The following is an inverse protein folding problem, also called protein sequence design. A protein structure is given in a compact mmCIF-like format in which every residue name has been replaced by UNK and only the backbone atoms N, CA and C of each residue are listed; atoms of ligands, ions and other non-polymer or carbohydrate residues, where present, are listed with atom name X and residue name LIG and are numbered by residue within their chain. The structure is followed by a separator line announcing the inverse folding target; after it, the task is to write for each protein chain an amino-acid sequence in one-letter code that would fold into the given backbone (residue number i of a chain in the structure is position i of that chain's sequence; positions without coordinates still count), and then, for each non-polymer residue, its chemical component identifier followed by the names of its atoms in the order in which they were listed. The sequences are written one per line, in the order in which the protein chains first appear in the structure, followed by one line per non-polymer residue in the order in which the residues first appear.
data_IF_067663125002
#
_entry.id   IF_067663125002
#
_cell.length_a   1.000
_cell.length_b   1.000
_cell.length_c   1.000
_cell.angle_alpha   90.00
_cell.angle_beta   90.00
_cell.angle_gamma   90.00
#
_symmetry.space_group_name_H-M   'P 1'
#
loop_
_entity.id
_entity.type
_entity.pdbx_description
1 polymer ?
#
# COMPACT_ATOMS: atom_id res chain seq x y z
N UNK A 1 18.34 -22.38 28.87
CA UNK A 1 16.51 -23.09 29.03
C UNK A 1 15.95 -21.82 29.49
N UNK A 2 15.63 -20.73 28.85
CA UNK A 2 14.80 -19.47 30.15
C UNK A 2 13.49 -19.92 30.10
N UNK A 3 13.23 -20.14 31.16
CA UNK A 3 11.40 -20.18 31.67
C UNK A 3 10.92 -18.74 31.20
N UNK A 4 10.11 -18.45 30.10
CA UNK A 4 9.61 -16.86 30.20
C UNK A 4 8.46 -17.36 31.46
N UNK A 5 8.54 -16.30 31.85
CA UNK A 5 7.38 -15.89 32.65
C UNK A 5 6.09 -15.70 32.47
N UNK A 6 4.99 -16.37 31.91
CA UNK A 6 3.93 -16.18 31.61
C UNK A 6 3.23 -14.82 32.58
N UNK A 7 2.85 -13.54 31.63
CA UNK A 7 2.30 -12.84 32.01
C UNK A 7 0.51 -13.80 31.77
N UNK A 8 0.01 -13.42 33.31
CA UNK A 8 -1.17 -14.50 33.99
C UNK A 8 -2.66 -13.35 33.29
N UNK A 9 -2.07 -12.31 33.00
CA UNK A 9 -3.52 -11.78 32.64
C UNK A 9 -3.91 -11.30 31.02
N UNK A 10 -2.37 -11.44 30.05
CA UNK A 10 -2.73 -12.17 29.04
C UNK A 10 -3.49 -12.73 27.99
N UNK A 11 -4.78 -12.22 27.24
CA UNK A 11 -5.89 -13.68 26.88
C UNK A 11 -4.91 -14.20 25.63
N UNK A 12 -5.07 -15.53 25.82
CA UNK A 12 -4.25 -16.69 25.11
C UNK A 12 -5.40 -16.46 23.46
N UNK A 13 -5.37 -15.40 22.92
CA UNK A 13 -6.70 -15.27 21.94
C UNK A 13 -5.98 -16.14 20.85
N UNK A 14 -4.89 -15.99 20.45
CA UNK A 14 -4.40 -16.65 19.22
C UNK A 14 -3.45 -17.95 19.41
N UNK A 15 -3.73 -18.85 20.71
CA UNK A 15 -3.18 -19.91 20.78
C UNK A 15 -4.03 -20.95 19.63
N UNK A 16 -3.08 -21.82 19.63
CA UNK A 16 -2.98 -22.85 18.20
C UNK A 16 -3.37 -22.29 16.74
N UNK A 17 -3.50 -20.94 16.59
CA UNK A 17 -3.57 -20.41 15.38
C UNK A 17 -1.50 -20.37 14.98
N UNK A 18 -1.47 -20.50 13.36
CA UNK A 18 -0.90 -20.38 12.76
C UNK A 18 -1.18 -18.95 12.03
N UNK A 19 0.00 -17.47 12.05
CA UNK A 19 -0.24 -16.02 11.76
C UNK A 19 0.60 -16.07 11.04
N UNK A 20 0.53 -15.76 9.75
CA UNK A 20 1.22 -15.06 8.80
C UNK A 20 1.61 -13.59 8.80
N UNK A 21 2.46 -13.14 9.13
CA UNK A 21 3.19 -11.98 9.06
C UNK A 21 4.07 -11.46 7.67
N UNK A 22 4.17 -10.74 6.85
CA UNK A 22 4.49 -10.12 5.76
C UNK A 22 5.58 -9.12 5.81
N UNK A 23 5.36 -8.67 7.76
CA UNK A 23 6.49 -7.44 7.91
C UNK A 23 7.85 -7.69 7.77
N UNK A 24 8.58 -6.95 7.31
CA UNK A 24 10.27 -6.78 7.11
C UNK A 24 11.15 -5.92 7.86
N UNK A 25 10.34 -4.63 8.02
CA UNK A 25 11.59 -4.28 9.23
C UNK A 25 11.36 -4.00 10.66
N UNK A 26 9.74 -4.67 10.92
CA UNK A 26 9.53 -5.20 11.99
C UNK A 26 9.01 -6.16 12.39
N UNK A 27 9.36 -7.03 11.90
CA UNK A 27 9.41 -8.39 11.27
C UNK A 27 9.35 -9.30 13.18
N UNK A 28 10.53 -9.32 13.49
CA UNK A 28 10.86 -9.22 15.35
C UNK A 28 9.56 -9.14 16.24
N UNK A 29 9.13 -7.57 15.95
CA UNK A 29 8.15 -7.56 17.16
C UNK A 29 6.89 -7.67 16.84
N UNK A 30 6.13 -8.25 15.42
CA UNK A 30 5.40 -8.44 15.17
C UNK A 30 5.25 -10.00 15.21
N UNK A 31 6.55 -10.97 15.39
CA UNK A 31 6.25 -11.99 15.69
C UNK A 31 6.11 -12.10 17.39
N UNK A 32 7.17 -11.33 17.81
CA UNK A 32 6.66 -11.25 19.28
C UNK A 32 5.53 -10.96 20.18
N UNK A 33 4.69 -10.29 19.51
CA UNK A 33 3.33 -9.93 19.74
C UNK A 33 2.10 -10.95 19.41
N UNK A 34 2.53 -11.28 18.16
CA UNK A 34 1.57 -12.72 17.82
C UNK A 34 1.94 -13.97 19.15
N UNK A 35 3.16 -14.02 19.35
CA UNK A 35 3.13 -15.14 20.20
C UNK A 35 3.08 -14.29 21.52
N UNK A 36 3.11 -13.41 22.02
CA UNK A 36 2.82 -12.93 23.45
C UNK A 36 0.68 -13.12 23.55
N UNK A 37 0.12 -13.48 22.79
CA UNK A 37 -1.33 -13.69 22.88
C UNK A 37 -0.99 -15.25 22.29
N UNK A 38 -0.23 -16.43 22.27
CA UNK A 38 -0.03 -17.59 22.27
C UNK A 38 0.06 -18.11 20.42
N UNK A 39 -0.20 -17.25 19.44
CA UNK A 39 -0.11 -18.22 18.42
C UNK A 39 1.11 -18.29 17.92
N UNK A 40 1.34 -18.92 16.65
CA UNK A 40 2.49 -19.33 16.11
C UNK A 40 2.62 -18.46 15.03
N UNK A 41 3.79 -17.61 15.15
CA UNK A 41 4.22 -16.63 14.03
C UNK A 41 4.97 -17.09 12.62
N UNK A 42 4.01 -16.84 11.97
CA UNK A 42 4.82 -17.51 10.25
C UNK A 42 5.36 -16.25 9.85
N UNK A 43 6.66 -16.02 9.86
CA UNK A 43 7.36 -14.91 9.13
C UNK A 43 7.48 -14.72 7.93
N UNK A 44 7.54 -14.25 7.02
CA UNK A 44 7.43 -14.24 5.27
C UNK A 44 7.83 -12.88 4.76
N UNK A 45 9.11 -11.67 5.27
CA UNK A 45 8.96 -10.41 4.71
C UNK A 45 9.06 -10.90 3.45
N UNK A 46 7.54 -9.94 2.92
CA UNK A 46 7.45 -9.53 1.45
C UNK A 46 8.06 -8.29 0.84
N UNK A 47 9.30 -7.48 1.75
CA UNK A 47 9.40 -6.18 0.66
C UNK A 47 10.67 -6.01 1.51
N UNK A 48 11.60 -5.52 0.68
CA UNK A 48 12.95 -4.23 1.19
C UNK A 48 12.55 -2.78 0.72
N UNK A 49 13.73 -2.24 1.20
CA UNK A 49 13.60 -0.61 1.22
C UNK A 49 14.57 -0.52 -0.01
N UNK A 50 14.18 0.26 -1.03
CA UNK A 50 14.67 0.57 -2.28
C UNK A 50 15.94 1.69 -1.97
N UNK A 51 16.96 2.04 -2.05
CA UNK A 51 17.91 3.02 -2.15
C UNK A 51 17.14 4.89 -3.02
N UNK A 52 16.95 5.67 -2.61
CA UNK A 52 16.27 6.44 -3.39
C UNK A 52 16.84 6.57 -4.69
N UNK A 53 18.22 6.72 -5.10
CA UNK A 53 19.14 6.85 -6.61
C UNK A 53 18.20 5.80 -7.44
N UNK A 54 17.66 4.66 -6.88
CA UNK A 54 17.48 3.64 -8.11
C UNK A 54 15.90 3.93 -8.85
N UNK A 55 15.58 5.40 -8.13
CA UNK A 55 14.29 5.78 -8.45
C UNK A 55 14.53 6.53 -9.85
N UNK A 56 14.79 5.72 -10.87
CA UNK A 56 15.67 6.69 -12.20
C UNK A 56 13.99 7.41 -13.13
N UNK A 57 12.83 6.87 -12.73
CA UNK A 57 11.78 7.25 -13.35
C UNK A 57 11.71 9.05 -12.82
N UNK A 58 11.73 8.89 -11.10
CA UNK A 58 11.24 9.74 -10.47
C UNK A 58 12.01 11.07 -10.66
N UNK A 59 13.52 10.47 -10.71
CA UNK A 59 14.61 11.61 -11.36
C UNK A 59 14.40 11.80 -12.73
N UNK A 60 14.25 11.51 -13.55
CA UNK A 60 13.51 11.66 -15.17
C UNK A 60 12.33 13.01 -14.67
N UNK A 61 11.12 12.18 -14.33
CA UNK A 61 10.36 13.50 -13.85
C UNK A 61 10.88 14.43 -13.43
N UNK A 62 11.95 14.89 -12.35
CA UNK A 62 12.17 15.57 -11.98
C UNK A 62 12.96 16.75 -12.85
N UNK A 63 13.99 16.18 -14.01
CA UNK A 63 14.73 17.18 -14.48
C UNK A 63 13.79 17.54 -15.79
N UNK A 64 12.39 17.01 -16.08
CA UNK A 64 11.87 17.56 -16.80
C UNK A 64 10.81 18.29 -16.35
N UNK A 65 10.36 18.38 -15.61
CA UNK A 65 9.68 19.10 -14.24
C UNK A 65 10.40 20.42 -14.92
N UNK A 66 11.47 20.33 -13.82
CA UNK A 66 12.35 21.79 -13.88
C UNK A 66 12.31 22.52 -15.43
N UNK A 67 12.38 21.59 -16.59
CA UNK A 67 12.51 22.46 -17.81
C UNK A 67 10.92 22.79 -18.30
N UNK A 68 9.85 22.94 -17.58
CA UNK A 68 8.51 22.71 -18.15
C UNK A 68 7.56 21.82 -19.26
N UNK A 69 8.37 20.72 -18.63
CA UNK A 69 7.97 19.30 -19.57
C UNK A 69 6.52 19.16 -19.11
N UNK A 70 5.95 19.43 -18.06
CA UNK A 70 4.76 19.14 -17.79
C UNK A 70 3.94 20.09 -17.55
N UNK A 71 2.04 19.99 -18.00
CA UNK A 71 1.32 20.68 -17.67
C UNK A 71 0.00 20.98 -16.95
N UNK A 72 0.17 19.65 -15.88
CA UNK A 72 -0.04 19.29 -14.58
C UNK A 72 0.14 18.14 -14.05
N UNK A 73 0.37 17.91 -12.90
CA UNK A 73 0.65 16.79 -11.93
C UNK A 73 -0.47 16.06 -10.91
N UNK A 74 -0.77 15.06 -11.06
CA UNK A 74 -1.44 14.11 -10.31
C UNK A 74 -0.67 13.51 -9.07
N UNK A 75 -1.42 13.84 -8.11
CA UNK A 75 -0.47 13.11 -6.39
C UNK A 75 -1.52 11.69 -5.92
N UNK A 76 -1.61 11.06 -6.08
CA UNK A 76 -2.60 9.85 -5.34
C UNK A 76 -2.49 9.42 -3.87
N UNK A 77 -0.93 9.28 -3.42
CA UNK A 77 -0.92 9.01 -2.49
C UNK A 77 0.09 10.34 -1.15
N UNK A 78 -0.15 10.28 -0.09
CA UNK A 78 0.64 11.27 0.57
C UNK A 78 2.13 10.99 0.83
N UNK A 79 1.92 9.05 1.01
CA UNK A 79 3.28 8.38 1.33
C UNK A 79 4.49 8.86 -0.07
N UNK A 80 3.85 8.92 -1.02
CA UNK A 80 4.16 8.35 -2.30
C UNK A 80 4.62 10.07 -3.07
N UNK A 81 3.89 11.14 -1.89
CA UNK A 81 4.34 12.47 -2.47
C UNK A 81 5.25 12.75 -1.59
N UNK A 82 5.34 12.52 -0.19
CA UNK A 82 6.65 12.72 0.54
C UNK A 82 7.93 12.15 -0.43
N UNK A 83 7.67 10.57 -0.55
CA UNK A 83 8.62 9.90 -0.68
C UNK A 83 9.16 10.43 -2.65
N UNK A 84 8.38 10.88 -3.34
CA UNK A 84 9.24 11.84 -4.71
C UNK A 84 10.06 13.06 -4.00
N UNK A 85 9.28 13.33 -3.06
CA UNK A 85 9.93 14.56 -2.35
C UNK A 85 11.79 14.19 -2.11
N UNK A 86 11.65 13.57 -1.75
CA UNK A 86 12.85 12.62 -1.13
C UNK A 86 13.80 12.39 -2.15
N UNK A 87 13.41 11.41 -3.13
CA UNK A 87 14.14 11.56 -4.30
C UNK A 87 14.49 12.22 -5.23
N UNK A 88 13.56 13.29 -5.20
CA UNK A 88 14.04 15.11 -6.29
C UNK A 88 15.19 15.50 -5.23
N UNK A 89 14.91 15.36 -3.83
CA UNK A 89 16.18 16.26 -3.36
C UNK A 89 17.93 15.66 -3.03
N UNK A 90 17.43 14.81 -4.04
CA UNK A 90 18.59 13.94 -4.40
C UNK A 90 19.67 14.86 -5.19
N UNK A 91 19.15 15.25 -6.23
CA UNK A 91 19.51 16.28 -7.18
C UNK A 91 18.83 17.86 -7.42
N UNK A 92 17.40 17.99 -6.52
CA UNK A 92 17.37 19.31 -6.63
C UNK A 92 17.03 20.17 -4.93
N UNK A 93 17.13 20.86 -4.89
CA UNK A 93 16.37 21.59 -3.47
C UNK A 93 15.44 21.56 -3.32
N UNK A 94 15.08 21.24 -2.12
CA UNK A 94 13.27 21.49 -1.80
C UNK A 94 12.44 22.77 -2.26
N UNK A 95 13.22 23.45 -2.52
CA UNK A 95 12.46 25.01 -3.04
C UNK A 95 12.49 24.38 -4.41
N UNK A 96 13.48 24.41 -4.94
CA UNK A 96 13.92 24.12 -6.14
C UNK A 96 12.34 23.51 -6.84
N UNK A 97 12.19 22.19 -6.19
CA UNK A 97 11.12 20.98 -6.51
C UNK A 97 9.63 22.15 -6.39
N UNK A 98 9.14 22.44 -5.30
CA UNK A 98 8.27 23.54 -4.87
C UNK A 98 7.96 24.77 -5.82
N UNK A 99 8.97 25.21 -6.01
CA UNK A 99 8.68 26.23 -7.10
C UNK A 99 8.51 25.85 -8.16
N UNK A 100 8.60 24.78 -9.04
CA UNK A 100 8.63 23.75 -10.35
C UNK A 100 7.15 23.51 -10.18
N UNK A 101 6.51 23.18 -9.13
CA UNK A 101 5.11 22.65 -9.02
C UNK A 101 4.13 23.77 -9.02
N UNK A 102 4.43 24.86 -8.49
CA UNK A 102 3.60 26.53 -8.35
C UNK A 102 3.62 26.61 -9.61
N UNK A 103 4.39 26.09 -10.46
CA UNK A 103 4.09 26.73 -11.77
C UNK A 103 3.11 26.20 -12.61
N UNK A 104 2.29 25.09 -12.41
CA UNK A 104 1.42 24.02 -12.84
C UNK A 104 0.36 23.66 -12.20
N UNK A 105 -0.83 23.11 -12.65
CA UNK A 105 -1.96 22.93 -11.77
C UNK A 105 -1.45 21.55 -11.31
N UNK A 106 -1.46 21.79 -9.67
CA UNK A 106 -1.38 20.39 -8.83
C UNK A 106 -2.54 19.63 -8.19
N UNK A 107 -2.83 18.30 -8.81
CA UNK A 107 -4.17 17.63 -8.26
C UNK A 107 -3.42 16.63 -7.12
N UNK A 108 -4.67 16.95 -5.77
CA UNK A 108 -4.46 16.02 -5.09
C UNK A 108 -5.68 14.61 -4.83
N UNK A 109 -5.77 13.62 -4.87
CA UNK A 109 -6.62 12.59 -5.06
C UNK A 109 -7.49 12.33 -3.41
N UNK A 110 -7.00 13.44 -2.24
CA UNK A 110 -7.63 13.27 -1.18
C UNK A 110 -6.61 14.30 -0.45
N UNK A 111 -7.19 13.96 0.81
CA UNK A 111 -6.51 14.85 2.13
C UNK A 111 -4.59 14.23 2.09
N UNK A 112 -4.70 13.46 2.09
CA UNK A 112 -3.05 12.73 2.58
C UNK A 112 -1.97 13.08 1.47
N UNK A 113 -2.28 13.61 0.17
CA UNK A 113 -1.61 14.17 -0.63
C UNK A 113 -1.48 15.66 -0.36
N UNK A 114 -2.57 15.89 0.04
CA UNK A 114 -3.02 17.73 0.13
C UNK A 114 -1.93 17.88 1.77
N UNK A 115 -1.91 16.78 3.09
CA UNK A 115 -0.95 17.15 3.84
C UNK A 115 0.26 17.69 3.43
N UNK A 116 0.89 16.27 2.38
CA UNK A 116 2.15 16.07 2.22
C UNK A 116 2.19 17.31 0.96
N UNK A 117 1.77 18.29 0.11
CA UNK A 117 2.02 19.13 -0.54
C UNK A 117 1.76 20.36 0.26
N UNK A 118 1.07 20.58 1.33
CA UNK A 118 0.78 21.65 2.38
C UNK A 118 2.19 21.88 3.22
N UNK A 119 3.18 20.69 3.53
CA UNK A 119 4.29 20.54 3.72
C UNK A 119 5.67 20.81 3.00
N UNK A 120 5.23 21.19 1.84
CA UNK A 120 6.23 21.24 0.62
C UNK A 120 5.97 22.93 0.30
N UNK A 121 5.10 23.52 0.65
CA UNK A 121 4.51 24.62 0.35
C UNK A 121 3.81 24.84 -1.30
N UNK A 122 3.29 23.98 -1.36
CA UNK A 122 2.70 23.61 -2.99
C UNK A 122 1.16 23.59 -2.74
N UNK A 123 0.89 24.67 -3.63
CA UNK A 123 -0.69 24.92 -3.30
C UNK A 123 -2.12 23.81 -3.98
N UNK A 124 -2.19 23.37 -3.58
CA UNK A 124 -3.50 22.00 -4.40
C UNK A 124 -4.58 23.24 -5.32
N UNK A 125 -4.74 22.56 -7.04
CA UNK A 125 -5.84 23.40 -7.51
C UNK A 125 -7.17 22.33 -7.42
N UNK A 126 -6.76 21.16 -7.37
CA UNK A 126 -8.16 20.42 -6.81
C UNK A 126 -8.05 18.97 -6.03
N UNK A 127 -8.64 19.39 -5.29
CA UNK A 127 -8.82 17.84 -4.21
C UNK A 127 -10.16 17.57 -4.46
N UNK A 128 -9.36 16.14 -4.43
CA UNK A 128 -10.42 14.95 -4.83
C UNK A 128 -11.49 14.56 -3.86
N UNK A 129 -12.82 14.87 -3.99
CA UNK A 129 -13.82 14.66 -2.92
C UNK A 129 -13.58 12.38 -2.30
N UNK A 130 -14.17 12.48 -0.99
CA UNK A 130 -14.39 10.96 -0.69
C UNK A 130 -15.34 11.17 -1.36
N UNK A 131 -15.24 9.55 -1.74
CA UNK A 131 -14.13 8.38 -1.31
C UNK A 131 -12.98 8.42 -1.92
N UNK A 132 -12.48 9.37 -2.34
CA UNK A 132 -11.09 9.61 -3.01
C UNK A 132 -10.67 8.61 -4.03
N UNK A 133 -11.72 7.36 -4.81
CA UNK A 133 -11.21 6.21 -5.87
C UNK A 133 -10.70 7.15 -6.22
N UNK A 134 -10.45 6.61 -8.12
CA UNK A 134 -9.78 6.59 -8.76
C UNK A 134 -11.20 7.35 -10.00
N UNK A 135 -12.24 6.46 -9.67
CA UNK A 135 -13.59 7.18 -10.29
C UNK A 135 -13.62 8.46 -10.07
N UNK A 136 -13.60 9.14 -8.68
CA UNK A 136 -13.83 10.60 -8.05
C UNK A 136 -12.95 11.09 -8.72
N UNK A 137 -11.89 10.73 -8.92
CA UNK A 137 -10.54 11.55 -9.65
C UNK A 137 -11.06 11.78 -10.65
N UNK A 138 -11.37 10.91 -11.86
CA UNK A 138 -11.68 11.48 -12.87
C UNK A 138 -12.95 12.32 -13.20
N UNK A 139 -14.11 11.72 -11.84
CA UNK A 139 -15.10 12.66 -12.25
C UNK A 139 -14.84 14.05 -11.91
N UNK A 140 -14.20 14.32 -10.90
CA UNK A 140 -13.42 15.46 -10.43
C UNK A 140 -13.15 16.57 -11.54
N UNK A 141 -11.98 15.74 -12.19
CA UNK A 141 -11.45 16.11 -13.38
C UNK A 141 -12.26 16.57 -14.53
N UNK A 142 -13.29 16.06 -14.61
CA UNK A 142 -14.80 16.21 -15.57
C UNK A 142 -15.30 17.47 -15.24
N UNK A 143 -15.65 17.46 -14.06
CA UNK A 143 -16.29 18.83 -13.29
C UNK A 143 -15.71 20.24 -13.42
N UNK A 144 -13.95 20.04 -13.82
CA UNK A 144 -13.50 21.25 -13.92
C UNK A 144 -12.62 21.15 -15.14
N UNK A 145 -13.68 20.55 -16.12
CA UNK A 145 -12.82 20.21 -17.86
C UNK A 145 -12.60 21.80 -18.26
N UNK A 146 -13.34 22.81 -18.42
CA UNK A 146 -12.84 24.03 -18.37
C UNK A 146 -11.72 24.94 -17.86
N UNK A 147 -11.40 24.58 -16.80
CA UNK A 147 -10.35 25.48 -15.57
C UNK A 147 -9.08 24.21 -16.03
N UNK A 148 -9.07 22.78 -15.82
CA UNK A 148 -8.15 22.03 -15.54
C UNK A 148 -8.81 21.04 -17.03
N UNK A 149 -8.34 21.32 -18.41
CA UNK A 149 -8.29 20.76 -19.51
C UNK A 149 -7.12 19.68 -19.54
N UNK A 150 -7.73 18.38 -20.33
CA UNK A 150 -7.05 17.18 -20.02
C UNK A 150 -6.56 17.24 -21.47
N UNK A 151 -7.33 17.45 -22.53
CA UNK A 151 -6.87 16.93 -23.88
C UNK A 151 -5.44 17.60 -24.49
N UNK A 152 -4.65 16.95 -24.97
CA UNK A 152 -3.39 17.69 -25.46
C UNK A 152 -2.46 17.85 -23.95
N UNK A 153 -2.56 17.88 -23.10
CA UNK A 153 -1.93 18.11 -21.84
C UNK A 153 -1.38 16.94 -21.53
N UNK A 154 0.28 17.39 -20.94
CA UNK A 154 1.02 16.23 -20.56
C UNK A 154 0.82 16.22 -19.37
N UNK A 155 0.34 15.38 -18.51
CA UNK A 155 -0.22 14.99 -17.10
C UNK A 155 0.77 13.98 -16.73
N UNK A 156 1.37 14.11 -15.33
CA UNK A 156 2.75 13.39 -14.35
C UNK A 156 1.39 13.03 -13.79
N UNK A 157 1.71 11.58 -13.38
CA UNK A 157 0.67 10.79 -12.45
C UNK A 157 1.40 10.11 -11.58
N UNK A 158 1.67 10.88 -10.56
CA UNK A 158 2.25 10.29 -8.94
C UNK A 158 2.18 9.07 -8.70
N UNK A 159 2.51 7.88 -8.75
CA UNK A 159 2.24 6.40 -8.81
C UNK A 159 3.11 5.93 -7.29
N UNK A 160 2.30 5.08 -6.42
CA UNK A 160 3.09 4.61 -5.36
C UNK A 160 2.60 2.82 -4.68
N UNK A 161 3.44 1.82 -5.06
CA UNK A 161 2.76 1.21 -5.22
C UNK A 161 2.60 0.31 -6.83
N UNK A 162 1.25 -0.41 -6.96
CA UNK A 162 0.97 -0.80 -8.25
C UNK A 162 0.18 0.04 -8.72
N UNK A 163 0.11 0.02 -10.17
CA UNK A 163 -0.32 0.81 -11.42
C UNK A 163 -1.86 0.90 -11.12
N UNK A 164 -2.65 1.80 -11.75
CA UNK A 164 -4.06 1.59 -11.68
C UNK A 164 -4.22 2.21 -12.94
N UNK A 165 -4.44 0.60 -13.88
CA UNK A 165 -4.72 0.83 -15.39
C UNK A 165 -5.69 1.50 -15.84
N UNK A 166 -7.04 1.41 -14.94
CA UNK A 166 -7.98 1.88 -15.05
C UNK A 166 -8.32 3.72 -15.00
N UNK A 167 -7.41 3.94 -14.08
CA UNK A 167 -7.36 5.69 -14.28
C UNK A 167 -6.09 5.72 -15.57
N UNK A 168 -5.04 5.20 -15.47
CA UNK A 168 -4.51 5.41 -17.09
C UNK A 168 -5.24 6.08 -17.94
N UNK A 169 -6.33 4.42 -18.58
CA UNK A 169 -7.12 4.60 -19.77
C UNK A 169 -7.83 5.56 -19.86
N UNK A 170 -8.52 6.01 -18.41
CA UNK A 170 -9.48 6.68 -18.13
C UNK A 170 -9.05 8.18 -18.15
N UNK A 171 -7.45 8.49 -17.80
CA UNK A 171 -6.80 9.70 -18.59
C UNK A 171 -6.40 10.09 -19.81
N UNK A 172 -6.34 9.52 -20.42
CA UNK A 172 -5.75 9.23 -21.78
C UNK A 172 -7.44 9.03 -23.03
N UNK A 173 -8.35 8.29 -22.53
CA UNK A 173 -9.58 8.62 -22.90
C UNK A 173 -9.97 10.08 -22.66
N UNK A 174 -9.66 10.70 -22.11
CA UNK A 174 -10.07 12.28 -22.14
C UNK A 174 -8.68 13.31 -23.01
N UNK A 175 -8.12 12.30 -23.31
CA UNK A 175 -6.89 13.00 -24.09
C UNK A 175 -5.58 13.38 -23.64
N UNK A 176 -5.53 13.35 -22.20
CA UNK A 176 -4.02 13.15 -21.54
C UNK A 176 -3.07 12.76 -22.07
N UNK A 177 -2.06 13.17 -22.42
CA UNK A 177 -0.69 12.05 -22.30
C UNK A 177 -0.15 12.40 -21.15
N UNK A 178 -0.20 11.12 -20.77
CA UNK A 178 -0.06 10.55 -19.79
C UNK A 178 1.55 10.13 -19.06
N UNK A 179 2.60 10.35 -18.17
CA UNK A 179 3.54 10.07 -17.58
C UNK A 179 4.01 9.49 -16.18
N UNK A 180 3.87 8.18 -16.45
CA UNK A 180 3.68 7.51 -14.62
C UNK A 180 5.39 8.11 -14.40
N UNK A 181 4.80 8.20 -12.81
CA UNK A 181 5.70 8.34 -12.14
C UNK A 181 5.87 7.53 -10.73
N UNK A 182 5.97 6.30 -11.32
CA UNK A 182 6.33 6.08 -9.80
C UNK A 182 7.36 5.96 -8.85
N UNK A 183 7.05 5.58 -7.53
CA UNK A 183 8.18 6.06 -6.72
C UNK A 183 8.16 4.85 -6.10
N UNK A 184 9.57 4.10 -6.01
CA UNK A 184 9.88 2.73 -5.59
C UNK A 184 10.63 3.25 -3.99
N UNK A 185 9.78 2.75 -3.08
CA UNK A 185 10.51 2.70 -1.62
C UNK A 185 10.46 1.44 -0.99
N UNK A 186 10.15 0.43 -2.10
CA UNK A 186 9.72 -0.98 -1.84
C UNK A 186 10.03 -1.79 -3.13
N UNK A 187 10.64 -3.26 -2.86
CA UNK A 187 10.84 -3.62 -3.64
C UNK A 187 10.69 -5.50 -3.41
N UNK A 188 10.21 -6.36 -3.97
CA UNK A 188 10.88 -7.76 -3.41
C UNK A 188 11.25 -7.95 -2.60
N UNK A 189 12.05 -9.20 -1.71
CA UNK A 189 13.10 -9.27 -0.82
C UNK A 189 13.67 -9.60 -2.21
N UNK A 190 15.58 -10.01 -1.65
CA UNK A 190 16.34 -10.36 -2.51
C UNK A 190 16.31 -11.87 -1.97
N UNK A 191 16.04 -12.34 -1.31
CA UNK A 191 15.77 -13.68 -0.49
C UNK A 191 14.25 -13.92 -0.47
N UNK A 192 13.41 -14.40 -1.22
CA UNK A 192 12.30 -14.94 -1.72
C UNK A 192 11.70 -16.29 -0.92
N UNK A 193 12.57 -17.30 -0.70
CA UNK A 193 12.61 -18.55 -0.15
C UNK A 193 11.46 -17.97 1.18
N UNK A 194 11.46 -17.64 2.13
CA UNK A 194 10.82 -17.38 3.02
C UNK A 194 8.64 -16.95 2.60
N UNK A 195 9.04 -16.01 1.66
CA UNK A 195 7.81 -15.70 1.09
C UNK A 195 7.00 -16.74 -0.02
N UNK A 196 8.10 -17.29 -0.91
CA UNK A 196 7.29 -18.72 -1.21
C UNK A 196 6.87 -19.57 -0.79
N UNK A 197 7.54 -20.26 0.88
CA UNK A 197 7.34 -20.86 1.70
C UNK A 197 6.09 -20.84 2.27
N UNK A 198 6.23 -19.26 2.68
CA UNK A 198 4.69 -19.13 2.66
C UNK A 198 3.12 -19.21 2.05
N UNK A 199 3.86 -18.48 1.14
CA UNK A 199 2.33 -18.99 -0.17
C UNK A 199 2.19 -20.29 -0.36
N UNK A 200 3.30 -21.86 -0.06
CA UNK A 200 3.41 -22.71 -0.59
C UNK A 200 1.78 -22.73 0.83
N UNK A 201 2.68 -22.87 1.80
CA UNK A 201 1.66 -23.27 3.06
C UNK A 201 0.36 -22.50 3.31
N UNK A 202 0.12 -21.20 2.54
CA UNK A 202 -1.60 -20.65 2.10
C UNK A 202 -1.77 -21.60 1.25
N UNK A 203 -1.29 -22.11 0.53
CA UNK A 203 -2.01 -23.14 -0.65
C UNK A 203 -2.75 -24.18 -0.59
N UNK A 204 -1.64 -24.61 0.52
CA UNK A 204 -2.13 -25.69 1.46
C UNK A 204 -2.95 -26.14 2.19
N UNK A 205 -3.44 -24.54 2.57
CA UNK A 205 -4.71 -24.29 3.95
C UNK A 205 -4.10 -24.15 5.37
N UNK A 206 -2.77 -24.20 5.32
CA UNK A 206 -2.10 -24.11 6.88
C UNK A 206 -1.57 -22.80 7.50
N UNK A 207 -2.48 -22.19 7.24
CA UNK A 207 -2.43 -20.72 7.64
C UNK A 207 -3.75 -20.15 8.21
N UNK A 208 -3.82 -19.92 9.36
CA UNK A 208 -5.36 -19.51 9.71
C UNK A 208 -5.45 -18.04 10.18
N UNK A 209 -4.66 -17.36 9.69
CA UNK A 209 -4.82 -15.79 10.43
C UNK A 209 -3.18 -15.16 8.97
N UNK A 210 -3.86 -13.96 8.26
CA UNK A 210 -2.87 -12.91 8.20
C UNK A 210 -2.96 -12.05 8.22
N UNK A 211 -1.81 -11.23 8.14
CA UNK A 211 -1.85 -9.69 8.62
C UNK A 211 -1.32 -8.78 7.94
N UNK A 212 -2.06 -8.09 7.08
CA UNK A 212 -1.56 -7.01 6.06
C UNK A 212 -1.49 -5.53 7.08
N UNK A 213 -0.17 -5.10 6.80
CA UNK A 213 0.27 -3.66 7.43
C UNK A 213 0.52 -2.79 6.71
N UNK A 214 0.90 -3.04 5.21
CA UNK A 214 0.62 -2.29 3.79
C UNK A 214 0.46 -2.97 2.34
N UNK A 215 -0.56 -2.12 1.76
CA UNK A 215 -0.75 -2.31 0.68
C UNK A 215 0.01 -3.22 -0.60
N UNK A 216 1.88 -2.64 -0.20
CA UNK A 216 1.88 -3.49 -0.93
C UNK A 216 2.68 -4.98 -0.48
N UNK A 217 2.72 -5.28 0.24
CA UNK A 217 2.30 -6.96 0.96
C UNK A 217 0.98 -7.75 0.21
N UNK A 218 0.26 -7.13 -0.03
CA UNK A 218 -0.27 -7.66 -0.73
C UNK A 218 -0.61 -8.15 -2.00
N UNK A 219 0.13 -6.89 -3.01
CA UNK A 219 0.87 -6.66 -4.00
C UNK A 219 1.54 -7.79 -4.45
N UNK A 220 2.68 -7.47 -3.11
CA UNK A 220 3.69 -8.78 -3.70
C UNK A 220 3.31 -10.37 -3.34
N UNK A 221 2.41 -9.93 -2.34
CA UNK A 221 1.89 -11.54 -2.51
C UNK A 221 1.59 -12.29 -3.41
N UNK A 222 0.34 -11.12 -4.13
CA UNK A 222 -0.05 -12.03 -5.09
C UNK A 222 0.62 -12.23 -6.30
N UNK A 223 1.71 -11.20 -6.52
CA UNK A 223 2.34 -10.92 -7.94
C UNK A 223 3.26 -12.91 -7.85
N UNK A 224 4.15 -13.49 -6.48
CA UNK A 224 4.78 -14.23 -6.10
C UNK A 224 3.71 -15.70 -6.18
N UNK A 225 2.64 -14.94 -5.49
CA UNK A 225 1.57 -16.58 -5.85
C UNK A 225 1.27 -16.76 -7.46
N UNK A 226 1.36 -15.82 -8.15
CA UNK A 226 0.99 -15.65 -9.96
C UNK A 226 2.51 -16.44 -10.24
N UNK A 227 4.11 -15.44 -10.04
CA UNK A 227 4.61 -16.36 -10.74
C UNK A 227 5.00 -17.74 -9.96
N UNK A 228 4.17 -18.42 -9.42
CA UNK A 228 4.69 -19.84 -8.61
C UNK A 228 3.15 -20.70 -9.42
N UNK A 229 2.32 -20.21 -9.93
CA UNK A 229 0.97 -20.64 -10.38
C UNK A 229 0.23 -21.33 -9.10
N UNK A 230 0.36 -20.74 -8.05
CA UNK A 230 -0.36 -20.91 -6.89
C UNK A 230 -1.69 -19.59 -6.85
N UNK A 231 -1.84 -18.99 -7.69
CA UNK A 231 -2.45 -18.00 -7.43
C UNK A 231 -4.18 -18.05 -6.57
N UNK A 232 -4.77 -19.29 -7.45
CA UNK A 232 -6.15 -19.50 -7.16
C UNK A 232 -6.13 -20.77 -6.28
N UNK A 233 -5.04 -21.25 -5.87
CA UNK A 233 -4.84 -22.19 -4.68
C UNK A 233 -5.20 -20.66 -3.42
N UNK A 234 -4.13 -19.85 -3.26
CA UNK A 234 -3.70 -19.04 -2.48
C UNK A 234 -4.99 -18.17 -2.31
N UNK A 235 -5.92 -17.85 -3.43
CA UNK A 235 -7.47 -17.19 -3.35
C UNK A 235 -8.52 -18.28 -2.79
N UNK A 236 -8.57 -19.19 -2.90
CA UNK A 236 -9.26 -20.44 -2.64
C UNK A 236 -8.83 -20.77 -0.80
N UNK A 237 -7.90 -20.66 -0.88
CA UNK A 237 -7.29 -20.70 1.06
C UNK A 237 -7.77 -19.33 1.69
N UNK A 238 -7.60 -18.33 0.98
CA UNK A 238 -7.66 -16.81 1.43
C UNK A 238 -9.53 -16.80 1.85
N UNK A 239 -10.09 -17.28 1.44
CA UNK A 239 -11.72 -17.70 1.70
C UNK A 239 -12.43 -18.86 3.13
N UNK A 240 -10.81 -19.32 3.17
CA UNK A 240 -11.21 -19.76 4.60
C UNK A 240 -10.23 -19.32 5.80
N UNK A 241 -9.37 -18.16 5.56
CA UNK A 241 -7.90 -17.79 6.46
C UNK A 241 -8.65 -16.40 6.12
N UNK A 242 -8.42 -16.09 7.94
CA UNK A 242 -8.61 -14.33 8.50
C UNK A 242 -8.14 -13.38 7.63
N UNK A 243 -8.41 -12.51 7.66
CA UNK A 243 -7.73 -11.21 6.71
C UNK A 243 -7.74 -10.27 7.80
N UNK A 244 -7.17 -9.80 8.40
CA UNK A 244 -6.81 -8.64 9.26
C UNK A 244 -5.80 -7.58 8.62
N UNK A 245 -6.71 -6.35 8.02
CA UNK A 245 -6.09 -5.12 7.67
C UNK A 245 -5.22 -3.97 8.42
N UNK A 246 -4.51 -3.35 8.40
CA UNK A 246 -3.74 -2.61 9.40
C UNK A 246 -5.13 -1.48 9.15
N UNK A 247 -6.02 -0.64 7.58
CA UNK A 247 -6.59 -0.02 7.39
C UNK A 247 -7.38 0.04 6.58
N UNK A 248 -7.48 1.29 6.39
CA UNK A 248 -8.15 1.45 4.55
C UNK A 248 -7.68 1.32 3.81
N UNK A 249 -6.40 2.11 3.68
CA UNK A 249 -5.64 1.97 2.28
C UNK A 249 -4.84 0.66 1.92
N UNK A 250 -4.65 -0.40 2.69
CA UNK A 250 -4.53 -1.85 2.83
C UNK A 250 -5.55 -2.95 2.31
N UNK A 251 -6.88 -2.07 3.03
CA UNK A 251 -7.80 -2.87 2.62
C UNK A 251 -8.50 -2.44 1.00
N UNK A 252 -8.27 -1.10 0.96
CA UNK A 252 -8.73 -1.19 -0.97
C UNK A 252 -7.43 -1.88 -1.76
N UNK A 253 -6.13 -1.98 -1.40
CA UNK A 253 -5.36 -2.82 -2.11
C UNK A 253 -6.47 -4.46 -1.92
N UNK A 254 -6.56 -5.11 -0.92
CA UNK A 254 -7.10 -6.41 -0.93
C UNK A 254 -8.43 -6.40 -1.55
N UNK A 255 -9.14 -5.38 -1.76
CA UNK A 255 -10.29 -5.21 -2.44
C UNK A 255 -10.55 -5.52 -4.14
N UNK A 256 -9.12 -4.49 -4.21
CA UNK A 256 -8.76 -4.46 -5.76
C UNK A 256 -8.38 -5.71 -6.54
N UNK A 257 -7.95 -6.33 -5.30
CA UNK A 257 -7.00 -7.95 -5.51
C UNK A 257 -8.39 -8.95 -5.42
N UNK A 258 -9.81 -8.43 -5.34
CA UNK A 258 -10.71 -9.63 -4.95
C UNK A 258 -10.62 -10.42 -3.49
N UNK A 259 -9.88 -9.75 -2.80
CA UNK A 259 -9.71 -10.08 -1.29
C UNK A 259 -10.32 -9.44 -0.66
N UNK A 260 -11.48 -9.47 0.31
CA UNK A 260 -12.10 -8.91 1.49
C UNK A 260 -11.44 -8.95 2.87
N UNK A 261 -11.37 -7.93 3.29
CA UNK A 261 -10.65 -8.47 4.74
C UNK A 261 -11.93 -8.43 5.82
N UNK A 262 -11.62 -9.10 6.60
CA UNK A 262 -12.55 -9.62 7.83
C UNK A 262 -12.44 -8.64 8.81
N UNK A 263 -11.39 -7.86 9.25
CA UNK A 263 -11.25 -6.80 10.33
C UNK A 263 -10.45 -5.96 9.65
N UNK A 264 -10.79 -4.26 10.17
CA UNK A 264 -9.59 -3.29 10.45
C UNK A 264 -9.36 -3.01 12.19
N UNK A 265 -8.21 -2.80 12.63
CA UNK A 265 -8.32 -2.29 13.77
C UNK A 265 -9.07 -0.87 14.05
N UNK A 266 -9.38 -0.45 15.51
CA UNK A 266 -10.07 0.54 15.73
C UNK A 266 -8.86 1.58 15.74
N UNK A 267 -7.63 1.20 15.11
CA UNK A 267 -6.39 1.86 14.98
C UNK A 267 -5.10 1.69 14.74
N UNK A 268 -5.02 2.16 13.62
CA UNK A 268 -4.12 1.64 12.42
C UNK A 268 -2.85 1.72 12.91
N UNK A 269 -2.97 0.85 13.84
CA UNK A 269 -0.87 -0.40 14.44
C UNK A 269 -1.42 -1.38 14.96
N UNK A 270 -0.12 -1.80 14.55
CA UNK A 270 0.56 -3.36 14.75
C UNK A 270 0.12 -3.86 16.20
N UNK A 271 0.11 -2.88 17.22
CA UNK A 271 -0.28 -3.51 18.56
C UNK A 271 -1.71 -3.62 18.12
N UNK A 272 -2.50 -2.79 18.27
CA UNK A 272 -4.01 -2.66 18.11
C UNK A 272 -4.21 -4.27 16.87
N UNK A 273 -3.86 -4.18 15.86
CA UNK A 273 -4.09 -5.53 14.77
C UNK A 273 -3.94 -6.51 15.45
N UNK A 274 -2.51 -6.85 16.31
CA UNK A 274 -2.37 -8.30 16.86
C UNK A 274 -3.87 -8.24 18.29
N UNK A 275 -3.44 -7.47 19.06
CA UNK A 275 -4.66 -7.24 20.25
C UNK A 275 -5.75 -7.44 19.88
N UNK A 276 -6.75 -6.85 18.55
CA UNK A 276 -8.06 -7.09 18.39
C UNK A 276 -8.04 -8.55 17.62
N UNK A 277 -7.32 -8.95 16.84
CA UNK A 277 -6.88 -10.58 16.08
C UNK A 277 -7.54 -11.49 17.26
N UNK A 278 -6.56 -11.09 18.54
CA UNK A 278 -6.49 -11.95 19.61
C UNK A 278 -8.02 -12.35 20.48
N UNK A 279 -8.52 -10.97 20.26
CA UNK A 279 -10.01 -10.69 20.67
C UNK A 279 -11.05 -11.33 20.85
N UNK A 280 -11.21 -11.17 18.74
CA UNK A 280 -12.50 -11.76 18.13
C UNK A 280 -11.90 -12.44 16.94
N UNK A 281 -10.89 -12.81 16.38
CA UNK A 281 -9.91 -13.66 15.49
C UNK A 281 -10.76 -15.14 15.34
N UNK A 282 -10.89 -15.58 16.34
CA UNK A 282 -11.10 -17.45 16.79
C UNK A 282 -12.71 -16.81 16.14
N UNK A 283 -13.37 -15.97 16.92
CA UNK A 283 -14.85 -15.98 16.61
C UNK A 283 -15.01 -15.94 15.07
N UNK A 284 -14.18 -14.95 14.45
CA UNK A 284 -14.37 -14.53 12.49
C UNK A 284 -13.67 -15.33 11.77
N UNK A 285 -13.15 -16.08 12.14
CA UNK A 285 -12.37 -17.39 11.57
C UNK A 285 -13.69 -18.57 11.35
N UNK A 286 -14.39 -18.76 12.53
CA UNK A 286 -14.73 -19.63 12.85
C UNK A 286 -16.36 -19.48 12.01
N UNK A 287 -16.94 -18.47 12.04
CA UNK A 287 -18.06 -17.63 11.27
C UNK A 287 -17.42 -17.55 9.93
N UNK A 288 -16.72 -17.51 9.15
CA UNK A 288 -15.56 -18.01 7.82
C UNK A 288 -16.11 -18.69 7.51
N UNK A 289 -15.45 -20.37 8.10
CA UNK A 289 -15.51 -21.36 7.74
C UNK A 289 -16.25 -22.09 8.02
N UNK A 290 -17.42 -21.83 8.48
CA UNK A 290 -18.83 -22.38 8.24
C UNK A 290 -19.78 -21.69 7.00
N UNK A 291 -19.23 -20.80 6.30
CA UNK A 291 -20.07 -20.16 5.53
C UNK A 291 -19.19 -21.18 4.03
#
# INVERSE_FOLDING_TARGET
MILRMKNPNQPEGLAGFRVLSLESRRAAEMSKLIANYGGEAIVAPSMREVPLESNTEALAFARTLATGGFDMVIFLTGVGARALAKVVETVYSREQFAAALRKIPVIARGPKPVAALTELGVPVALTVPEPNTWRDLLHALDQKSESLPLKGRRVALQEYGASNAELLRGLADRGAIVSRVPVYQWALPEDLGPLRAAIGAMARGEIDMVFFTTSVQVIHLMEIATQMNLESQVRKSLARTLIASIGPVTSDALREHGITPDFEPTHPKMGFLVNEAAERGAALLEKKRSQ
#
